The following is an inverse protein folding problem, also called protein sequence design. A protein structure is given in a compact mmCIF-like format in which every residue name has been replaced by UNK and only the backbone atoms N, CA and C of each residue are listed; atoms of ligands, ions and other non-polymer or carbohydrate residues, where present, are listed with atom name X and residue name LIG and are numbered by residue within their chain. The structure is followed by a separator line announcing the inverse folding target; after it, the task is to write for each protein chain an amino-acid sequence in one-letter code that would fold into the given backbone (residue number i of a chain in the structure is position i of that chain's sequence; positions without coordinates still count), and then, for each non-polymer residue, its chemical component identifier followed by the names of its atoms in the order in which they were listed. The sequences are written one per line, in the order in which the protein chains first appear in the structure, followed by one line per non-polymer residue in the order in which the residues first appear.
data_IF_988403480291
#
_entry.id   IF_988403480291
#
_cell.length_a   1.000
_cell.length_b   1.000
_cell.length_c   1.000
_cell.angle_alpha   90.00
_cell.angle_beta   90.00
_cell.angle_gamma   90.00
#
_symmetry.space_group_name_H-M   'P 1'
#
loop_
_entity.id
_entity.type
_entity.pdbx_description
1 polymer ?
#
# COMPACT_ATOMS: atom_id res chain seq x y z
N UNK A 1 13.96 -2.66 -27.73
CA UNK A 1 15.04 -2.28 -26.50
C UNK A 1 13.99 -1.38 -25.43
N UNK A 2 13.31 -2.08 -25.02
CA UNK A 2 12.16 -1.72 -23.95
C UNK A 2 12.45 -1.83 -22.34
N UNK A 3 13.82 -2.41 -22.12
CA UNK A 3 14.09 -2.54 -20.33
C UNK A 3 14.31 -1.01 -19.90
N UNK A 4 14.85 -0.16 -20.72
CA UNK A 4 15.31 1.03 -20.26
C UNK A 4 14.63 2.01 -19.71
N UNK A 5 13.45 2.39 -20.48
CA UNK A 5 12.03 3.11 -19.95
C UNK A 5 11.31 2.23 -18.78
N UNK A 6 10.87 0.71 -18.78
CA UNK A 6 10.45 0.33 -17.78
C UNK A 6 11.03 0.32 -16.52
N UNK A 7 12.84 0.19 -16.94
CA UNK A 7 13.70 0.21 -15.61
C UNK A 7 13.37 2.01 -15.04
N UNK A 8 13.04 2.85 -15.60
CA UNK A 8 12.66 4.03 -15.38
C UNK A 8 11.46 4.44 -14.73
N UNK A 9 10.67 4.37 -15.13
CA UNK A 9 9.32 4.42 -15.14
C UNK A 9 8.96 3.38 -13.43
N UNK A 10 9.82 2.35 -13.26
CA UNK A 10 9.45 1.29 -11.98
C UNK A 10 10.75 2.26 -10.49
N UNK A 11 11.29 2.73 -11.20
CA UNK A 11 12.32 3.30 -10.26
C UNK A 11 11.47 4.61 -9.39
N UNK A 12 10.81 5.53 -10.20
CA UNK A 12 9.45 6.49 -10.45
C UNK A 12 8.73 6.34 -9.58
N UNK A 13 8.06 4.56 -9.85
CA UNK A 13 7.25 4.42 -9.26
C UNK A 13 7.52 4.03 -7.62
N UNK A 14 8.80 3.48 -7.23
CA UNK A 14 9.60 3.48 -6.12
C UNK A 14 9.67 4.14 -5.54
N UNK A 15 10.23 5.20 -5.91
CA UNK A 15 10.24 6.53 -4.92
C UNK A 15 9.41 7.36 -4.55
N UNK A 16 8.10 7.56 -5.31
CA UNK A 16 7.20 7.61 -5.09
C UNK A 16 5.93 6.94 -3.83
N UNK A 17 6.19 5.63 -4.25
CA UNK A 17 5.88 4.68 -3.22
C UNK A 17 6.22 4.62 -1.58
N UNK A 18 7.71 5.04 -2.03
CA UNK A 18 8.16 5.29 -0.43
C UNK A 18 8.29 6.71 0.07
N UNK A 19 8.22 7.44 -0.65
CA UNK A 19 7.42 9.20 -0.59
C UNK A 19 5.88 9.20 0.52
N UNK A 20 5.06 8.49 -0.47
CA UNK A 20 3.88 8.26 0.11
C UNK A 20 3.65 7.50 1.64
N UNK A 21 4.51 6.29 1.42
CA UNK A 21 4.65 5.27 2.47
C UNK A 21 4.88 6.29 3.43
N UNK A 22 5.94 7.10 3.85
CA UNK A 22 6.66 8.33 4.77
C UNK A 22 5.80 8.95 5.58
N UNK A 23 5.06 9.16 4.12
CA UNK A 23 3.59 10.40 4.73
C UNK A 23 2.71 9.85 5.47
N UNK A 24 2.12 8.42 4.93
CA UNK A 24 1.40 7.91 5.86
C UNK A 24 1.84 7.84 6.89
N UNK A 25 2.62 6.83 7.29
CA UNK A 25 3.67 6.34 8.44
C UNK A 25 3.56 7.68 9.33
N UNK A 26 4.01 8.89 8.75
CA UNK A 26 4.12 10.01 9.59
C UNK A 26 2.51 10.18 10.34
N UNK A 27 1.57 10.42 9.51
CA UNK A 27 0.36 10.74 9.75
C UNK A 27 -0.35 10.34 10.55
N UNK A 28 -0.05 8.83 10.74
CA UNK A 28 -1.13 7.54 11.09
C UNK A 28 -0.41 7.91 12.94
N UNK A 29 1.26 7.98 12.84
CA UNK A 29 2.20 7.96 14.19
C UNK A 29 1.30 9.10 14.85
N UNK A 30 0.99 10.46 14.20
CA UNK A 30 0.07 11.53 14.84
C UNK A 30 -1.24 11.55 15.33
N UNK A 31 -1.71 10.60 14.28
CA UNK A 31 -2.81 10.42 14.84
C UNK A 31 -3.22 9.69 16.31
N UNK A 32 -2.35 8.73 16.10
CA UNK A 32 -2.06 7.71 17.37
C UNK A 32 -1.50 8.18 18.40
N UNK A 33 -0.35 9.25 18.32
CA UNK A 33 0.11 9.53 19.64
C UNK A 33 0.06 11.42 20.02
N UNK A 34 -1.52 11.25 19.88
CA UNK A 34 -1.96 13.15 20.32
C UNK A 34 -0.90 14.18 19.64
N UNK A 35 -0.64 14.15 18.40
CA UNK A 35 0.18 15.28 18.12
C UNK A 35 1.21 15.00 18.42
N UNK A 36 2.24 14.12 19.67
CA UNK A 36 3.79 14.50 19.35
C UNK A 36 4.74 14.12 18.24
N UNK A 37 5.52 14.92 18.66
CA UNK A 37 6.75 14.87 17.17
C UNK A 37 7.49 13.24 17.45
N UNK A 38 7.44 12.81 16.39
CA UNK A 38 8.25 11.23 16.37
C UNK A 38 9.24 11.24 17.32
N UNK A 39 9.61 10.51 18.03
CA UNK A 39 10.77 10.44 19.03
C UNK A 39 12.24 10.29 18.19
N UNK A 40 12.89 11.19 18.46
CA UNK A 40 14.22 11.31 17.39
C UNK A 40 15.26 10.46 18.55
N UNK A 41 14.77 9.81 19.35
CA UNK A 41 15.33 8.93 20.38
C UNK A 41 14.76 7.10 20.14
N UNK A 42 15.42 6.34 19.79
CA UNK A 42 14.73 4.93 19.53
C UNK A 42 14.29 4.01 21.00
N UNK A 43 15.02 5.01 21.93
CA UNK A 43 15.82 4.78 23.24
C UNK A 43 14.59 4.73 24.39
N UNK A 44 13.54 5.87 24.02
CA UNK A 44 12.35 6.28 24.89
C UNK A 44 11.58 5.42 25.30
N UNK A 45 11.56 4.99 26.82
CA UNK A 45 10.48 3.87 27.59
C UNK A 45 9.09 4.07 27.15
N UNK A 46 8.51 5.43 27.07
CA UNK A 46 7.26 5.74 26.78
C UNK A 46 6.75 5.77 25.62
N UNK A 47 7.06 4.89 24.64
CA UNK A 47 6.69 4.92 23.58
C UNK A 47 6.35 2.99 24.01
N UNK A 48 4.94 2.86 24.55
CA UNK A 48 4.96 1.37 24.99
C UNK A 48 5.16 0.40 24.10
N UNK A 49 5.79 -0.38 24.11
CA UNK A 49 6.26 -1.70 23.29
C UNK A 49 4.66 -2.53 22.86
N UNK A 50 3.69 -2.18 23.76
CA UNK A 50 2.69 -2.58 23.18
C UNK A 50 1.36 -1.87 22.80
N UNK A 51 1.98 -0.51 22.69
CA UNK A 51 1.31 0.44 22.05
C UNK A 51 1.89 0.21 19.95
N UNK A 52 2.75 -0.22 20.58
CA UNK A 52 3.64 0.04 18.86
C UNK A 52 3.61 -1.37 18.12
N UNK A 53 3.24 -2.16 19.15
CA UNK A 53 2.55 -3.60 18.61
C UNK A 53 1.17 -3.44 18.72
N UNK A 54 0.07 -2.76 18.40
CA UNK A 54 -1.15 -2.67 18.20
C UNK A 54 -1.35 -2.19 17.51
N UNK A 55 -0.28 -0.79 17.14
CA UNK A 55 -0.15 0.07 15.58
C UNK A 55 0.01 -1.32 14.68
N UNK A 56 1.17 -1.72 14.55
CA UNK A 56 1.52 -2.54 14.10
C UNK A 56 0.21 -3.64 12.97
N UNK A 57 -0.38 -4.24 13.95
CA UNK A 57 -1.28 -5.13 14.17
C UNK A 57 -2.27 -4.23 13.37
N UNK A 58 -2.88 -3.03 13.92
CA UNK A 58 -4.15 -2.55 13.09
C UNK A 58 -3.73 -2.20 11.58
N UNK A 59 -2.36 -1.59 11.60
CA UNK A 59 -2.38 -1.33 10.74
C UNK A 59 -2.11 -2.54 9.52
N UNK A 60 -1.37 -3.88 9.83
CA UNK A 60 -1.11 -4.50 9.00
C UNK A 60 -2.77 -5.63 8.60
N UNK A 61 -3.65 -5.52 9.29
CA UNK A 61 -4.99 -5.83 8.90
C UNK A 61 -5.53 -4.80 8.00
N UNK A 62 -5.60 -3.58 8.53
CA UNK A 62 -5.82 -2.68 7.27
C UNK A 62 -5.27 -2.34 6.22
N UNK A 63 -4.03 -2.18 5.98
CA UNK A 63 -3.37 -3.22 4.69
C UNK A 63 -4.08 -4.64 3.98
N UNK A 64 -3.68 -5.33 4.79
CA UNK A 64 -4.28 -6.52 4.36
C UNK A 64 -5.31 -7.03 3.98
N UNK A 65 -6.49 -6.18 4.33
CA UNK A 65 -8.01 -5.64 4.45
C UNK A 65 -8.18 -5.12 2.80
N UNK A 66 -7.52 -3.76 2.93
CA UNK A 66 -7.22 -2.99 1.72
C UNK A 66 -6.48 -3.30 0.32
N UNK A 67 -5.52 -3.99 0.55
CA UNK A 67 -4.97 -5.52 -0.80
C UNK A 67 -5.91 -6.31 -1.30
N UNK A 68 -6.88 -7.14 -0.33
CA UNK A 68 -7.70 -7.82 -0.98
C UNK A 68 -9.05 -7.67 -1.36
N UNK A 69 -8.98 -6.45 -1.34
CA UNK A 69 -10.07 -5.53 -1.80
C UNK A 69 -10.46 -4.88 -2.84
N UNK A 70 -8.42 -4.19 -3.12
CA UNK A 70 -8.33 -3.64 -4.34
C UNK A 70 -8.11 -4.68 -5.57
N UNK A 71 -7.10 -6.09 -5.27
CA UNK A 71 -7.15 -7.36 -5.81
C UNK A 71 -8.72 -7.88 -6.87
N UNK A 72 -9.46 -7.87 -5.84
CA UNK A 72 -11.03 -8.55 -6.16
C UNK A 72 -11.07 -7.74 -6.83
N UNK A 73 -11.36 -6.28 -6.79
CA UNK A 73 -11.35 -5.27 -7.85
C UNK A 73 -10.96 -5.55 -9.00
N UNK A 74 -9.84 -5.85 -9.32
CA UNK A 74 -8.77 -5.48 -10.35
C UNK A 74 -9.25 -6.98 -11.30
N UNK A 75 -9.45 -7.82 -10.49
CA UNK A 75 -9.80 -9.02 -11.11
C UNK A 75 -10.86 -9.38 -11.38
N UNK A 76 -12.40 -8.62 -10.91
CA UNK A 76 -13.23 -8.28 -11.12
C UNK A 76 -13.53 -7.30 -12.60
N UNK A 77 -12.35 -6.87 -13.05
CA UNK A 77 -12.64 -6.06 -14.26
C UNK A 77 -11.53 -6.65 -15.17
N UNK A 78 -10.75 -7.43 -14.93
CA UNK A 78 -9.92 -7.89 -16.14
C UNK A 78 -10.90 -9.25 -16.27
N UNK A 79 -11.71 -9.82 -15.84
CA UNK A 79 -12.88 -10.94 -16.13
C UNK A 79 -14.17 -10.50 -16.82
N UNK A 80 -14.07 -9.25 -16.70
CA UNK A 80 -15.59 -8.27 -17.42
C UNK A 80 -15.27 -8.58 -19.14
N UNK A 81 -13.81 -7.37 -18.83
CA UNK A 81 -12.79 -7.43 -20.02
C UNK A 81 -12.55 -8.94 -21.18
N UNK A 82 -11.92 -9.82 -20.77
CA UNK A 82 -12.04 -10.92 -20.77
C UNK A 82 -13.56 -11.61 -21.53
N UNK A 83 -14.67 -11.31 -20.70
CA UNK A 83 -15.72 -12.19 -21.22
C UNK A 83 -16.34 -11.36 -21.90
N UNK A 84 -16.00 -10.15 -22.59
CA UNK A 84 -16.46 -8.94 -23.29
C UNK A 84 -15.62 -9.68 -24.79
N UNK A 85 -14.88 -9.14 -24.64
CA UNK A 85 -13.24 -10.08 -25.83
C UNK A 85 -14.19 -11.47 -26.47
N UNK A 86 -14.40 -12.69 -25.22
CA UNK A 86 -14.35 -13.81 -25.58
C UNK A 86 -15.86 -13.69 -26.48
N UNK A 87 -16.77 -12.89 -26.12
CA UNK A 87 -18.32 -12.98 -26.82
C UNK A 87 -18.10 -12.42 -28.61
N UNK A 88 -17.09 -11.36 -28.37
CA UNK A 88 -16.39 -10.93 -29.85
C UNK A 88 -16.40 -11.82 -30.61
N UNK A 89 -15.65 -12.79 -30.16
CA UNK A 89 -14.76 -13.59 -31.09
C UNK A 89 -15.97 -14.80 -31.99
N UNK A 90 -15.71 -14.36 -33.14
CA UNK A 90 -16.97 -15.35 -33.89
C UNK A 90 -16.37 -17.33 -33.70
N UNK A 91 -17.75 -17.48 -33.45
CA UNK A 91 -17.50 -19.14 -33.30
C UNK A 91 -17.61 -19.64 -34.24
N UNK A 92 -16.36 -19.96 -35.02
CA UNK A 92 -15.81 -20.93 -36.01
C UNK A 92 -15.40 -22.23 -35.99
#
# INVERSE_FOLDING_TARGET
MSGKSQNAAALVMTLGATAAAKKVADSVWKAGSKGKTPPTDPTDPDVELREAILFAVISGVVVSVARTFLARKLAARERRELRAERSALPQR
#
